data_IF_855925398181
#
_entry.id   IF_855925398181
#
_cell.length_a   1.000
_cell.length_b   1.000
_cell.length_c   1.000
_cell.angle_alpha   90.00
_cell.angle_beta   90.00
_cell.angle_gamma   90.00
#
_symmetry.space_group_name_H-M   'P 1'
#
loop_
_entity.id
_entity.type
_entity.pdbx_description
1 polymer ?
#
# COMPACT_ATOMS: atom_id res chain seq x y z
N UNK A 1 8.39 -6.82 32.78
CA UNK A 1 7.53 -7.15 31.76
C UNK A 1 7.46 -6.27 30.62
N UNK A 2 7.44 -6.12 29.27
CA UNK A 2 7.82 -5.23 28.55
C UNK A 2 6.67 -5.77 27.19
N UNK A 3 5.54 -4.76 26.50
CA UNK A 3 4.96 -5.25 25.98
C UNK A 3 4.83 -4.88 24.52
N UNK A 4 5.08 -4.97 23.57
CA UNK A 4 5.54 -4.42 22.04
C UNK A 4 3.98 -4.25 21.60
N UNK A 5 3.43 -3.28 21.06
CA UNK A 5 1.73 -3.13 20.12
C UNK A 5 2.67 -2.36 19.05
N UNK A 6 1.96 -3.20 17.66
CA UNK A 6 2.06 -2.63 16.43
C UNK A 6 0.62 -1.72 16.39
N UNK A 7 1.00 -0.50 15.94
CA UNK A 7 0.21 0.62 15.42
C UNK A 7 0.38 0.75 14.06
N UNK A 8 -0.93 1.14 13.46
CA UNK A 8 -1.49 1.61 12.09
C UNK A 8 -2.12 2.70 12.38
N UNK A 9 -1.41 3.92 11.62
CA UNK A 9 -2.29 4.99 11.60
C UNK A 9 -2.66 5.37 9.83
N UNK A 10 -4.49 4.90 10.05
CA UNK A 10 -5.03 5.62 9.13
C UNK A 10 -4.30 6.61 8.24
N UNK A 11 -4.47 7.17 6.68
CA UNK A 11 -4.40 8.27 6.21
C UNK A 11 -5.94 8.61 5.87
N UNK A 12 -5.51 10.01 5.85
CA UNK A 12 -6.53 11.17 5.73
C UNK A 12 -6.95 11.95 4.34
N UNK A 13 -7.78 11.90 3.14
CA UNK A 13 -7.10 12.28 1.85
C UNK A 13 -6.89 13.71 2.00
N UNK A 14 -6.94 14.57 3.47
CA UNK A 14 -6.94 16.09 2.91
C UNK A 14 -5.69 16.72 3.26
N UNK A 15 -4.39 15.81 3.82
CA UNK A 15 -3.24 16.24 4.38
C UNK A 15 -2.28 15.27 3.86
N UNK A 16 -0.86 15.92 3.95
CA UNK A 16 0.21 14.82 3.85
C UNK A 16 0.59 13.88 4.85
N UNK A 17 0.15 12.93 4.48
CA UNK A 17 -0.33 11.33 4.87
C UNK A 17 1.07 11.07 5.97
N UNK A 18 2.16 10.91 5.24
CA UNK A 18 3.57 11.04 5.48
C UNK A 18 3.75 11.37 7.04
N UNK A 19 3.45 13.22 6.50
CA UNK A 19 3.90 13.97 8.15
C UNK A 19 2.76 13.38 9.08
N UNK A 20 1.44 13.10 8.66
CA UNK A 20 0.31 13.27 9.72
C UNK A 20 0.68 11.49 10.39
N UNK A 21 0.65 10.99 9.63
CA UNK A 21 1.22 9.27 10.66
C UNK A 21 2.76 9.41 11.17
N UNK A 22 3.79 10.53 11.03
CA UNK A 22 4.83 10.71 11.75
C UNK A 22 4.27 11.39 12.68
N UNK A 23 3.43 12.45 12.87
CA UNK A 23 2.82 13.27 13.91
C UNK A 23 1.83 12.45 15.29
N UNK A 24 1.25 11.28 14.43
CA UNK A 24 0.44 10.77 15.15
C UNK A 24 1.32 9.79 15.98
N UNK A 25 2.24 8.95 15.55
CA UNK A 25 3.10 8.22 16.32
C UNK A 25 3.88 9.11 16.90
N UNK A 26 4.57 10.18 16.79
CA UNK A 26 5.23 11.33 17.83
C UNK A 26 4.14 11.51 19.42
N UNK A 27 2.71 11.79 18.86
CA UNK A 27 1.99 12.05 20.32
C UNK A 27 2.20 10.73 20.67
N UNK A 28 1.17 9.58 20.10
CA UNK A 28 1.35 8.51 21.11
C UNK A 28 2.09 7.77 21.89
N UNK A 29 4.28 7.99 21.28
CA UNK A 29 5.06 8.03 22.22
C UNK A 29 5.13 9.07 23.26
N UNK A 30 4.92 9.97 23.10
CA UNK A 30 4.61 11.37 24.03
C UNK A 30 3.59 10.53 25.19
N UNK A 31 2.48 10.62 24.91
CA UNK A 31 1.49 10.10 25.82
C UNK A 31 1.51 8.78 26.03
N UNK A 32 2.66 8.01 25.99
CA UNK A 32 2.89 6.57 26.85
C UNK A 32 2.31 6.54 28.00
N UNK A 33 3.08 7.35 29.26
CA UNK A 33 2.86 7.37 30.72
C UNK A 33 1.06 7.23 30.73
N UNK A 34 0.38 8.84 30.32
CA UNK A 34 -1.15 8.31 30.71
C UNK A 34 -2.05 7.61 30.24
N UNK A 35 -1.26 6.71 28.81
CA UNK A 35 -1.71 5.64 28.56
C UNK A 35 -1.94 4.55 29.20
N UNK A 36 -0.44 4.27 29.68
CA UNK A 36 -0.60 2.99 30.90
C UNK A 36 -0.97 3.26 32.51
N UNK A 37 -1.18 4.31 32.52
CA UNK A 37 -2.17 4.33 33.77
C UNK A 37 -3.70 3.85 33.22
N UNK A 38 -3.83 4.39 32.57
CA UNK A 38 -5.46 3.93 32.22
C UNK A 38 -5.20 2.69 31.79
N UNK A 39 -4.33 1.84 31.06
CA UNK A 39 -4.10 0.35 30.75
C UNK A 39 -4.54 -0.13 32.37
N UNK A 40 -3.30 0.61 33.21
CA UNK A 40 -3.64 -0.43 34.97
C UNK A 40 -4.64 -0.45 35.23
N UNK A 41 -5.22 1.14 35.30
CA UNK A 41 -6.89 1.26 36.01
C UNK A 41 -7.80 -0.04 35.39
N UNK A 42 -7.50 -0.03 33.46
CA UNK A 42 -8.57 -1.43 32.93
C UNK A 42 -8.31 -2.44 33.51
N UNK A 43 -7.03 -2.84 33.58
CA UNK A 43 -6.51 -4.28 33.88
C UNK A 43 -6.59 -4.47 35.85
N UNK A 44 -7.48 -4.30 35.85
CA UNK A 44 -7.64 -5.01 37.11
C UNK A 44 -7.67 -6.45 37.79
N UNK A 45 -7.72 -7.39 36.70
CA UNK A 45 -6.73 -8.63 37.57
C UNK A 45 -5.63 -8.98 37.04
N UNK A 46 -4.42 -7.80 36.28
CA UNK A 46 -3.35 -8.06 36.64
C UNK A 46 -2.28 -7.28 37.19
N UNK A 47 -1.71 -8.37 38.32
CA UNK A 47 -1.45 -7.71 39.52
C UNK A 47 -0.01 -5.85 38.80
N UNK A 48 0.46 -6.04 37.77
CA UNK A 48 1.28 -5.13 36.84
C UNK A 48 1.31 -4.88 36.08
N UNK A 49 1.07 -3.44 35.74
CA UNK A 49 0.96 -2.92 34.27
C UNK A 49 2.26 -3.29 33.66
N UNK A 50 2.51 -4.05 32.03
CA UNK A 50 3.81 -3.77 31.71
C UNK A 50 4.15 -2.17 31.03
N UNK A 51 5.49 -2.03 30.49
CA UNK A 51 6.02 -1.32 29.95
C UNK A 51 5.14 -1.34 28.16
N UNK A 52 4.77 0.02 28.02
CA UNK A 52 4.51 -0.20 26.15
C UNK A 52 5.23 0.46 25.66
N UNK A 53 6.14 -0.52 24.13
CA UNK A 53 6.89 0.05 23.15
C UNK A 53 5.94 -0.03 21.52
N UNK A 54 6.01 0.78 21.19
CA UNK A 54 5.33 1.09 19.59
C UNK A 54 5.59 1.06 18.61
N UNK A 55 5.34 -0.08 17.82
CA UNK A 55 5.93 -0.10 16.24
C UNK A 55 5.24 0.07 15.08
N UNK A 56 5.69 1.44 14.26
CA UNK A 56 4.37 1.81 13.09
C UNK A 56 4.27 0.38 12.38
N UNK A 57 3.45 0.16 11.51
CA UNK A 57 3.38 -1.00 10.91
C UNK A 57 2.64 -0.76 9.69
N UNK A 58 2.69 -0.63 8.22
CA UNK A 58 1.85 -0.27 7.34
C UNK A 58 0.98 -1.64 7.39
N UNK A 59 -0.88 -1.81 7.19
CA UNK A 59 -1.33 -2.85 7.20
C UNK A 59 -2.31 -2.40 6.33
N UNK A 60 -2.40 -1.22 5.74
CA UNK A 60 -3.03 -1.03 4.62
C UNK A 60 -2.72 -1.58 3.17
N UNK A 61 -1.64 -1.62 2.31
CA UNK A 61 -0.88 -2.39 1.43
C UNK A 61 -1.20 -3.89 1.11
N UNK A 62 -1.10 -4.60 2.94
CA UNK A 62 -1.40 -5.78 3.02
C UNK A 62 -2.46 -6.53 2.88
N UNK A 63 -3.55 -5.56 3.02
CA UNK A 63 -5.09 -5.64 2.90
C UNK A 63 -5.70 -5.68 1.27
N UNK A 64 -5.23 -4.96 0.82
CA UNK A 64 -5.20 -4.14 -0.59
C UNK A 64 -4.95 -5.54 -0.93
N UNK A 65 -3.58 -6.44 -1.22
CA UNK A 65 -2.90 -7.14 -1.62
C UNK A 65 -3.56 -8.68 -1.54
N UNK A 66 -4.20 -9.08 -0.27
CA UNK A 66 -4.81 -9.64 -0.10
C UNK A 66 -6.47 -9.88 -0.60
N UNK A 67 -6.91 -8.67 -0.39
CA UNK A 67 -8.46 -8.17 -1.27
C UNK A 67 -8.32 -8.39 -2.73
N UNK A 68 -7.03 -8.37 -3.27
CA UNK A 68 -7.26 -8.30 -4.94
C UNK A 68 -7.01 -10.06 -5.00
N UNK A 69 -5.80 -10.55 -4.05
CA UNK A 69 -5.60 -12.07 -4.32
C UNK A 69 -7.00 -13.00 -4.42
N UNK A 70 -7.86 -12.41 -3.31
CA UNK A 70 -9.26 -13.28 -3.29
C UNK A 70 -9.94 -12.89 -4.70
N UNK A 71 -10.02 -11.04 -4.95
CA UNK A 71 -10.74 -11.27 -6.42
C UNK A 71 -10.80 -12.48 -7.29
N UNK A 72 -9.45 -12.13 -7.34
CA UNK A 72 -8.49 -13.24 -8.43
C UNK A 72 -8.94 -14.62 -8.27
N UNK A 73 -9.04 -14.77 -7.11
CA UNK A 73 -9.12 -16.53 -6.81
C UNK A 73 -10.54 -16.72 -6.92
N UNK A 74 -11.40 -16.32 -6.35
CA UNK A 74 -13.24 -16.39 -6.44
C UNK A 74 -13.64 -15.75 -8.25
N UNK A 75 -12.52 -16.20 -9.01
CA UNK A 75 -12.68 -15.87 -10.16
C UNK A 75 -13.02 -14.41 -10.77
N UNK A 76 -11.85 -13.67 -11.26
CA UNK A 76 -12.18 -12.60 -11.35
C UNK A 76 -12.68 -12.64 -13.01
N UNK A 77 -13.97 -12.68 -13.42
CA UNK A 77 -14.99 -12.73 -14.61
C UNK A 77 -14.54 -11.49 -14.80
N UNK A 78 -13.33 -11.29 -16.23
CA UNK A 78 -13.29 -10.55 -16.90
C UNK A 78 -14.10 -9.65 -17.73
N UNK A 79 -15.21 -8.90 -17.16
CA UNK A 79 -16.10 -8.42 -17.90
C UNK A 79 -15.27 -8.13 -19.21
N UNK A 80 -15.27 -9.21 -19.96
CA UNK A 80 -14.64 -8.60 -21.29
C UNK A 80 -15.48 -7.26 -21.47
N UNK A 81 -14.42 -6.43 -21.67
CA UNK A 81 -15.48 -5.04 -22.95
C UNK A 81 -15.53 -6.17 -24.02
N UNK A 82 -15.92 -6.69 -23.82
CA UNK A 82 -16.97 -7.11 -25.22
C UNK A 82 -17.11 -5.58 -25.72
N UNK A 83 -16.54 -5.03 -26.55
CA UNK A 83 -17.38 -4.16 -27.80
C UNK A 83 -18.25 -4.38 -28.44
N UNK A 84 -18.95 -5.77 -28.08
CA UNK A 84 -20.29 -6.40 -28.32
C UNK A 84 -21.01 -7.34 -27.43
N UNK A 85 -22.08 -7.04 -27.01
CA UNK A 85 -22.82 -7.35 -25.80
C UNK A 85 -23.29 -8.74 -26.11
N UNK A 86 -24.13 -9.11 -24.51
CA UNK A 86 -24.85 -10.45 -24.36
C UNK A 86 -25.46 -11.04 -25.43
N UNK A 87 -25.00 -11.85 -25.65
CA UNK A 87 -25.70 -13.53 -26.18
C UNK A 87 -26.56 -13.30 -27.57
N UNK A 88 -25.87 -12.60 -28.56
CA UNK A 88 -26.40 -12.63 -30.15
C UNK A 88 -25.34 -12.86 -30.39
N UNK A 89 -25.67 -13.87 -31.27
CA UNK A 89 -24.59 -14.53 -32.15
C UNK A 89 -24.55 -14.10 -33.50
N UNK A 90 -25.05 -12.59 -33.67
CA UNK A 90 -25.17 -11.81 -34.77
C UNK A 90 -23.84 -10.80 -34.64
N UNK A 91 -22.88 -11.23 -35.32
CA UNK A 91 -21.65 -10.48 -35.96
C UNK A 91 -22.74 -10.26 -37.00
N UNK A 92 -21.85 -8.64 -37.15
CA UNK A 92 -22.65 -7.93 -38.54
C UNK A 92 -21.12 -8.46 -39.17
N UNK A 93 -22.13 -9.38 -40.10
CA UNK A 93 -21.30 -9.65 -41.88
C UNK A 93 -21.30 -8.19 -42.45
N UNK A 94 -20.27 -7.97 -41.93
CA UNK A 94 -18.75 -6.82 -42.86
C UNK A 94 -18.14 -6.41 -41.99
N UNK A 95 -17.50 -6.98 -40.85
CA UNK A 95 -16.03 -6.91 -40.59
C UNK A 95 -15.56 -7.82 -41.35
N UNK A 96 -15.49 -7.06 -42.48
CA UNK A 96 -13.44 -7.20 -43.36
C UNK A 96 -12.34 -7.32 -42.53
N UNK A 97 -12.04 -8.78 -42.12
CA UNK A 97 -10.25 -8.96 -41.51
C UNK A 97 -9.32 -8.49 -42.46
N UNK A 98 -9.07 -7.20 -42.46
CA UNK A 98 -8.08 -6.00 -43.04
C UNK A 98 -7.63 -5.14 -42.34
N UNK A 99 -7.27 -5.60 -41.03
CA UNK A 99 -6.06 -4.80 -40.00
C UNK A 99 -4.95 -5.64 -40.56
N UNK A 100 -4.06 -5.64 -41.95
CA UNK A 100 -2.74 -5.61 -41.81
C UNK A 100 -2.14 -5.28 -41.14
N UNK A 101 -1.24 -5.51 -40.63
CA UNK A 101 -0.50 -5.62 -39.33
C UNK A 101 0.56 -5.00 -40.00
N UNK A 102 0.45 -3.88 -40.47
CA UNK A 102 2.06 -2.69 -40.76
C UNK A 102 2.77 -2.60 -40.09
N UNK A 103 3.99 -3.23 -39.82
CA UNK A 103 5.20 -3.33 -39.11
C UNK A 103 5.42 -1.90 -39.89
N UNK A 104 5.10 -0.96 -38.58
CA UNK A 104 5.71 0.40 -38.12
C UNK A 104 5.50 0.81 -36.54
N UNK A 105 5.81 0.13 -35.56
CA UNK A 105 6.23 0.19 -34.22
C UNK A 105 7.79 0.61 -34.67
N UNK A 106 7.48 2.30 -34.81
CA UNK A 106 9.35 2.40 -34.51
C UNK A 106 9.29 2.80 -32.83
N UNK A 107 10.42 1.67 -32.73
CA UNK A 107 10.78 1.39 -31.36
C UNK A 107 11.65 2.98 -30.79
N UNK A 108 11.12 3.90 -30.57
CA UNK A 108 11.66 5.30 -29.73
C UNK A 108 11.62 4.58 -28.30
N UNK A 109 12.10 4.00 -28.03
CA UNK A 109 12.28 3.68 -26.57
C UNK A 109 14.27 4.15 -26.18
N UNK A 110 13.28 5.87 -26.36
CA UNK A 110 14.29 6.51 -25.34
C UNK A 110 13.55 6.79 -24.41
N UNK A 111 13.89 6.13 -23.71
CA UNK A 111 13.48 6.09 -22.01
C UNK A 111 14.87 6.38 -20.85
N UNK A 112 15.07 7.55 -21.38
CA UNK A 112 16.24 8.01 -21.19
C UNK A 112 16.42 8.15 -19.76
N UNK A 113 16.74 7.17 -18.75
CA UNK A 113 16.73 6.96 -17.38
C UNK A 113 17.96 7.21 -16.84
N UNK A 114 18.18 8.52 -17.29
CA UNK A 114 19.99 9.02 -16.95
C UNK A 114 19.74 8.76 -15.13
N UNK A 115 20.70 7.78 -14.82
CA UNK A 115 20.81 7.62 -13.56
C UNK A 115 21.11 8.61 -12.61
N UNK A 116 19.28 8.52 -11.67
CA UNK A 116 19.70 8.94 -10.07
C UNK A 116 20.06 8.64 -9.33
N UNK A 117 21.86 9.03 -9.39
CA UNK A 117 22.45 8.85 -8.24
C UNK A 117 22.03 9.00 -6.95
N UNK A 118 21.20 8.08 -6.66
CA UNK A 118 20.41 8.24 -4.99
C UNK A 118 21.05 7.56 -4.16
N UNK A 119 21.86 6.89 -4.02
CA UNK A 119 22.63 6.00 -3.20
C UNK A 119 24.15 5.94 -3.34
N UNK A 120 25.35 7.13 -2.90
CA UNK A 120 26.03 7.22 -2.26
C UNK A 120 26.02 8.07 -0.90
N UNK A 121 25.72 7.06 0.08
CA UNK A 121 25.86 7.69 1.43
C UNK A 121 26.97 6.99 2.30
N UNK A 122 28.05 7.73 2.58
CA UNK A 122 29.38 7.67 3.44
C UNK A 122 30.17 6.73 3.29
N UNK A 123 31.96 7.40 3.14
CA UNK A 123 32.74 7.09 4.28
C UNK A 123 34.15 8.38 4.58
N UNK A 124 34.36 8.46 6.16
CA UNK A 124 35.07 9.61 6.35
C UNK A 124 36.39 9.89 6.22
N UNK A 125 37.07 10.45 6.32
CA UNK A 125 38.20 10.77 6.97
C UNK A 125 39.51 11.21 6.60
N UNK A 126 40.20 12.33 6.70
CA UNK A 126 41.21 12.91 7.10
C UNK A 126 41.69 14.31 6.47
N UNK A 127 42.30 14.85 7.10
CA UNK A 127 43.03 14.96 8.04
C UNK A 127 43.84 16.52 8.13
#
# INVERSE_FOLDING_TARGET
RNARVSVSVRDHLERNAAVDKRRAFAWLVRNVKPLRHTLAQRMSHMKASPNLSFVQVDVAAAVDVMYLIDKVATGYKRKRIGTFGDNDNNMPRGYVSDMDFDEDFEDDDDWDFEDVDFFQTDAGKQG
#
